data_IF_984277097442
#
_entry.id   IF_984277097442
#
_cell.length_a   1.000
_cell.length_b   1.000
_cell.length_c   1.000
_cell.angle_alpha   90.00
_cell.angle_beta   90.00
_cell.angle_gamma   90.00
#
_symmetry.space_group_name_H-M   'P 1'
#
loop_
_entity.id
_entity.type
_entity.pdbx_description
1 polymer ?
#
# COMPACT_ATOMS: atom_id res chain seq x y z
N UNK A 1 3.13 -14.52 3.82
CA UNK A 1 3.89 -13.07 4.13
C UNK A 1 4.50 -12.71 2.34
N UNK A 2 5.27 -13.31 2.07
CA UNK A 2 6.33 -12.83 1.18
C UNK A 2 5.74 -12.42 -0.23
N UNK A 3 4.60 -12.80 -0.48
CA UNK A 3 4.18 -12.52 -2.24
C UNK A 3 3.67 -11.13 -1.90
N UNK A 4 3.11 -10.76 -0.56
CA UNK A 4 2.99 -8.86 -0.99
C UNK A 4 3.66 -8.14 -1.99
N UNK A 5 3.43 -6.80 -2.79
CA UNK A 5 3.53 -6.17 -3.42
C UNK A 5 5.15 -6.77 -4.49
N UNK A 6 4.90 -7.52 -4.96
CA UNK A 6 5.95 -8.32 -5.86
C UNK A 6 5.92 -7.27 -7.16
N UNK A 7 5.32 -6.88 -7.87
CA UNK A 7 5.65 -5.86 -8.78
C UNK A 7 6.85 -5.06 -8.20
N UNK A 8 6.74 -4.23 -6.98
CA UNK A 8 6.82 -3.38 -6.18
C UNK A 8 8.71 -3.98 -5.71
N UNK A 9 8.73 -5.10 -5.63
CA UNK A 9 9.79 -5.66 -5.07
C UNK A 9 10.79 -6.04 -6.44
N UNK A 10 10.29 -6.54 -7.01
CA UNK A 10 11.39 -6.36 -8.49
C UNK A 10 11.49 -5.48 -8.98
N UNK A 11 10.82 -4.17 -9.07
CA UNK A 11 11.18 -3.20 -9.38
C UNK A 11 12.54 -2.52 -8.60
N UNK A 12 12.10 -2.57 -7.33
CA UNK A 12 13.48 -2.52 -6.65
C UNK A 12 14.53 -2.85 -6.36
N UNK A 13 14.46 -4.58 -7.02
CA UNK A 13 15.66 -5.13 -7.07
C UNK A 13 16.63 -4.72 -8.11
N UNK A 14 15.49 -4.40 -9.23
CA UNK A 14 15.86 -4.20 -10.59
C UNK A 14 16.93 -3.09 -10.65
N UNK A 15 16.54 -2.19 -10.33
CA UNK A 15 16.62 -0.70 -10.42
C UNK A 15 18.25 -0.41 -8.76
N UNK A 16 17.92 -1.89 -7.99
CA UNK A 16 18.93 -1.33 -6.80
C UNK A 16 20.22 -2.16 -7.88
N UNK A 17 19.81 -3.65 -8.35
CA UNK A 17 21.21 -3.83 -9.05
C UNK A 17 21.97 -3.05 -10.49
N UNK A 18 20.82 -1.80 -11.33
CA UNK A 18 21.09 -1.18 -11.87
C UNK A 18 22.56 0.32 -11.39
N UNK A 19 21.63 0.50 -10.10
CA UNK A 19 22.61 1.56 -9.60
C UNK A 19 23.83 0.83 -8.91
N UNK A 20 23.97 -0.38 -8.57
CA UNK A 20 24.99 -0.94 -8.10
C UNK A 20 26.13 -0.81 -9.46
N UNK A 21 25.71 -1.54 -11.20
CA UNK A 21 26.39 -1.62 -11.46
C UNK A 21 26.95 -0.67 -12.30
N UNK A 22 26.09 0.43 -12.21
CA UNK A 22 26.30 1.77 -12.94
C UNK A 22 26.97 2.55 -12.56
N UNK A 23 27.25 2.36 -10.63
CA UNK A 23 27.90 3.76 -10.01
C UNK A 23 26.99 4.44 -9.56
N UNK A 24 25.29 4.41 -9.82
CA UNK A 24 24.73 5.60 -10.09
C UNK A 24 24.15 5.96 -8.56
N UNK A 25 24.35 6.04 -7.08
CA UNK A 25 24.15 6.14 -6.27
C UNK A 25 24.49 7.70 -6.43
N UNK A 26 23.52 8.31 -5.13
CA UNK A 26 23.68 9.83 -5.51
C UNK A 26 23.52 10.16 -6.08
N UNK A 27 23.22 9.67 -7.96
CA UNK A 27 22.90 10.64 -8.90
C UNK A 27 21.56 10.87 -8.85
N UNK A 28 21.39 11.95 -10.39
CA UNK A 28 19.92 12.00 -11.09
C UNK A 28 18.87 10.29 -11.37
N UNK A 29 19.89 9.48 -11.52
CA UNK A 29 19.54 8.35 -12.45
C UNK A 29 18.83 7.67 -10.88
N UNK A 30 18.85 8.08 -9.73
CA UNK A 30 18.98 7.44 -8.58
C UNK A 30 17.68 7.89 -8.35
N UNK A 31 17.24 9.22 -8.26
CA UNK A 31 15.99 10.11 -8.11
C UNK A 31 15.06 9.48 -9.13
N UNK A 32 15.59 9.52 -10.18
CA UNK A 32 14.42 8.98 -11.76
C UNK A 32 13.86 7.48 -10.87
N UNK A 33 14.56 6.51 -10.56
CA UNK A 33 14.29 5.32 -9.95
C UNK A 33 13.29 5.33 -8.92
N UNK A 34 14.02 6.13 -7.97
CA UNK A 34 13.18 5.98 -6.59
C UNK A 34 11.46 6.58 -7.09
N UNK A 35 11.26 7.27 -7.90
CA UNK A 35 10.06 7.81 -8.24
C UNK A 35 9.64 6.70 -8.91
N UNK A 36 10.17 6.16 -10.05
CA UNK A 36 9.43 5.18 -10.46
C UNK A 36 9.11 4.23 -9.77
N UNK A 37 9.61 3.41 -8.97
CA UNK A 37 9.46 2.26 -7.87
C UNK A 37 8.05 3.05 -7.12
N UNK A 38 8.39 4.00 -6.58
CA UNK A 38 7.55 4.70 -5.97
C UNK A 38 5.83 4.61 -6.28
N UNK A 39 5.87 5.39 -7.47
CA UNK A 39 4.45 5.43 -8.40
C UNK A 39 3.98 4.08 -8.27
N UNK A 40 5.17 2.81 -8.71
CA UNK A 40 4.43 1.32 -8.37
C UNK A 40 3.95 0.91 -7.25
N UNK A 41 4.90 1.10 -6.38
CA UNK A 41 4.61 1.06 -5.04
C UNK A 41 3.35 1.25 -4.54
N UNK A 42 2.34 2.82 -4.72
CA UNK A 42 1.39 3.06 -4.61
C UNK A 42 0.24 2.13 -5.52
N UNK A 43 0.43 2.18 -6.71
CA UNK A 43 -0.64 1.46 -7.34
C UNK A 43 -0.69 -0.30 -6.81
N UNK A 44 0.51 -0.54 -6.58
CA UNK A 44 0.42 -2.29 -5.93
C UNK A 44 -0.04 -1.94 -4.31
N UNK A 45 -0.05 -1.39 -3.96
CA UNK A 45 -0.76 -1.32 -2.38
C UNK A 45 -2.27 -1.23 -2.64
N UNK A 46 -3.06 -0.30 -3.97
CA UNK A 46 -4.32 -0.11 -4.09
C UNK A 46 -4.44 -1.41 -4.48
N UNK A 47 -3.67 -2.26 -5.54
CA UNK A 47 -4.80 -2.99 -6.02
C UNK A 47 -4.73 -4.67 -4.63
N UNK A 48 -3.99 -4.88 -3.83
CA UNK A 48 -3.49 -5.44 -2.49
C UNK A 48 -4.66 -5.13 -1.63
N UNK A 49 -4.94 -3.97 -1.19
CA UNK A 49 -6.17 -3.45 -0.70
C UNK A 49 -7.74 -3.89 -1.57
N UNK A 50 -7.47 -4.02 -2.71
CA UNK A 50 -8.17 -4.53 -3.15
C UNK A 50 -8.58 -5.72 -3.61
N UNK A 51 -7.47 -6.29 -3.48
CA UNK A 51 -7.44 -8.20 -3.34
C UNK A 51 -7.95 -8.96 -2.20
N UNK A 52 -7.38 -7.80 -0.75
CA UNK A 52 -8.25 -8.38 0.12
C UNK A 52 -9.90 -8.62 0.53
N UNK A 53 -10.22 -7.24 -0.14
CA UNK A 53 -11.82 -7.19 0.04
C UNK A 53 -12.16 -8.59 -0.33
N UNK A 54 -11.80 -8.86 -2.08
CA UNK A 54 -12.01 -9.66 -2.96
C UNK A 54 -12.35 -11.31 -2.33
N UNK A 55 -11.04 -11.19 -1.81
CA UNK A 55 -11.18 -12.84 -1.07
C UNK A 55 -11.69 -12.86 0.12
N UNK A 56 -12.50 -11.73 0.81
CA UNK A 56 -13.27 -11.72 1.98
C UNK A 56 -14.33 -11.99 1.32
N UNK A 57 -14.87 -11.19 0.38
CA UNK A 57 -16.08 -11.58 -0.49
C UNK A 57 -16.30 -12.60 -0.97
N UNK A 58 -15.32 -13.49 -1.66
CA UNK A 58 -15.49 -14.94 -1.70
C UNK A 58 -15.92 -15.90 -0.80
N UNK A 59 -15.84 -15.82 0.40
CA UNK A 59 -15.89 -16.38 1.71
C UNK A 59 -17.93 -16.41 1.44
N UNK A 60 -18.15 -15.34 1.16
CA UNK A 60 -19.75 -15.32 1.30
C UNK A 60 -20.43 -16.64 0.81
N UNK A 61 -19.61 -16.68 -0.76
CA UNK A 61 -20.53 -17.57 -1.28
C UNK A 61 -21.70 -17.25 -2.29
N UNK A 62 -21.89 -15.23 -2.04
CA UNK A 62 -23.02 -15.48 -2.93
C UNK A 62 -22.27 -13.60 -3.87
N UNK A 63 -21.97 -14.87 -5.63
CA UNK A 63 -21.22 -13.72 -6.75
C UNK A 63 -21.77 -12.27 -6.45
N UNK A 64 -23.52 -12.24 -6.20
CA UNK A 64 -24.08 -10.62 -6.30
C UNK A 64 -23.27 -9.87 -5.40
N UNK A 65 -23.71 -10.08 -4.66
CA UNK A 65 -22.81 -9.66 -3.36
C UNK A 65 -21.09 -9.38 -3.30
N UNK A 66 -20.62 -10.59 -3.49
CA UNK A 66 -19.22 -10.15 -4.40
C UNK A 66 -18.66 -9.25 -5.26
N UNK A 67 -19.43 -8.99 -6.49
CA UNK A 67 -19.73 -8.04 -7.10
C UNK A 67 -19.47 -6.80 -7.08
N UNK A 68 -20.73 -6.46 -6.06
CA UNK A 68 -21.64 -5.17 -5.29
C UNK A 68 -20.16 -5.11 -4.75
N UNK A 69 -19.62 -5.89 -3.67
CA UNK A 69 -18.56 -5.17 -2.43
C UNK A 69 -17.04 -5.11 -3.35
N UNK A 70 -16.89 -5.80 -4.55
CA UNK A 70 -15.91 -5.36 -4.60
C UNK A 70 -15.50 -3.79 -5.54
N UNK A 71 -16.61 -3.82 -6.56
CA UNK A 71 -17.41 -2.74 -7.36
C UNK A 71 -17.33 -1.50 -6.27
N UNK A 72 -18.30 -1.14 -5.17
CA UNK A 72 -17.82 -0.52 -4.04
C UNK A 72 -16.93 -0.30 -3.38
N UNK A 73 -15.95 -1.08 -3.43
CA UNK A 73 -14.57 -0.71 -2.80
C UNK A 73 -13.80 0.14 -3.83
N UNK A 74 -13.62 -0.52 -5.25
CA UNK A 74 -12.88 0.57 -6.61
C UNK A 74 -13.50 2.06 -6.16
N UNK A 75 -14.73 2.17 -5.79
CA UNK A 75 -15.23 3.28 -5.86
C UNK A 75 -14.89 4.39 -4.62
N UNK A 76 -14.67 3.66 -3.51
CA UNK A 76 -14.77 4.68 -2.38
C UNK A 76 -13.34 4.53 -2.02
N UNK A 77 -12.45 3.64 -1.79
CA UNK A 77 -11.12 3.56 -1.60
C UNK A 77 -10.08 4.41 -2.95
N UNK A 78 -10.51 5.70 -2.97
CA UNK A 78 -9.84 7.11 -3.84
C UNK A 78 -8.13 7.29 -3.58
N UNK A 79 -7.97 6.91 -2.44
CA UNK A 79 -6.38 7.36 -2.19
C UNK A 79 -6.00 6.68 -0.69
N UNK A 80 -4.72 5.80 -0.94
CA UNK A 80 -3.95 4.61 -0.09
C UNK A 80 -3.49 5.36 0.75
N UNK A 81 -3.61 7.07 1.44
CA UNK A 81 -3.04 7.86 2.33
C UNK A 81 -3.87 6.74 3.93
N UNK A 82 -3.08 6.43 4.69
CA UNK A 82 -3.51 6.01 5.89
C UNK A 82 -4.89 6.49 7.00
N UNK A 83 -4.93 7.60 6.61
CA UNK A 83 -6.31 8.54 7.16
C UNK A 83 -7.49 7.85 6.15
N UNK A 84 -7.39 7.96 5.12
CA UNK A 84 -8.19 6.95 3.70
C UNK A 84 -8.23 5.93 3.91
N UNK A 85 -7.27 4.67 4.26
CA UNK A 85 -7.29 3.69 4.26
C UNK A 85 -8.05 3.49 5.41
N UNK A 86 -8.09 3.81 6.85
CA UNK A 86 -8.88 4.07 7.92
C UNK A 86 -9.95 4.60 7.91
N UNK A 87 -10.15 5.63 6.88
CA UNK A 87 -12.00 5.73 6.63
C UNK A 87 -12.87 4.27 6.09
N UNK A 88 -11.86 4.09 4.72
CA UNK A 88 -12.52 2.84 4.06
C UNK A 88 -12.67 1.54 4.78
N UNK A 89 -11.80 1.29 6.10
CA UNK A 89 -11.77 0.02 6.98
C UNK A 89 -13.03 0.05 7.69
N UNK A 90 -13.03 1.56 7.93
CA UNK A 90 -14.57 1.78 8.89
C UNK A 90 -15.87 1.64 8.44
N UNK A 91 -15.91 1.03 6.89
CA UNK A 91 -17.38 0.50 6.52
C UNK A 91 -17.62 -0.67 7.02
N UNK A 92 -16.78 -1.76 7.33
CA UNK A 92 -16.07 -3.04 7.77
C UNK A 92 -16.40 -2.93 9.67
N UNK A 93 -16.70 -1.66 10.09
CA UNK A 93 -17.57 -1.72 11.59
C UNK A 93 -16.21 -0.93 12.06
N UNK A 94 -16.42 -0.10 13.30
CA UNK A 94 -16.12 0.75 14.29
C UNK A 94 -14.64 -0.11 14.93
N UNK A 95 -14.96 -2.08 15.30
CA UNK A 95 -13.91 -2.14 15.52
C UNK A 95 -12.41 -2.62 14.36
N UNK A 96 -12.85 -2.63 13.79
CA UNK A 96 -12.33 -3.03 11.95
C UNK A 96 -11.17 -1.59 12.23
N UNK A 97 -11.43 -0.45 12.23
CA UNK A 97 -11.20 0.78 12.23
C UNK A 97 -9.85 1.12 13.41
N UNK A 98 -10.60 0.64 14.82
CA UNK A 98 -9.89 0.67 15.84
C UNK A 98 -8.53 0.12 15.86
N UNK A 99 -9.01 -1.71 15.41
CA UNK A 99 -7.94 -2.86 15.33
C UNK A 99 -6.70 -2.21 14.41
N UNK A 100 -7.11 -1.28 13.01
CA UNK A 100 -6.15 -0.79 12.17
C UNK A 100 -5.28 0.42 12.99
N UNK A 101 -6.35 1.14 13.70
CA UNK A 101 -5.24 2.04 14.57
C UNK A 101 -4.11 1.87 15.60
N UNK A 102 -4.40 0.34 16.02
CA UNK A 102 -4.24 0.41 17.40
C UNK A 102 -2.80 -0.86 17.24
N UNK A 103 -2.88 -0.86 15.71
CA UNK A 103 -1.59 -2.81 15.16
C UNK A 103 -0.95 -1.84 14.12
N UNK A 104 -0.59 -0.87 13.98
CA UNK A 104 0.27 0.24 13.17
C UNK A 104 1.21 1.13 14.09
N UNK A 105 1.83 0.74 14.15
CA UNK A 105 2.93 1.70 14.65
C UNK A 105 3.13 3.27 13.91
N UNK A 106 2.96 4.41 14.40
CA UNK A 106 3.32 5.70 14.01
C UNK A 106 4.47 6.12 12.99
N UNK A 107 5.29 5.47 13.89
CA UNK A 107 6.59 5.47 12.81
C UNK A 107 6.57 4.96 11.28
N UNK A 108 6.20 3.92 11.13
CA UNK A 108 5.68 3.34 10.30
C UNK A 108 4.47 3.96 9.02
N UNK A 109 3.36 4.52 9.97
CA UNK A 109 2.48 5.52 9.52
C UNK A 109 3.42 6.63 8.82
N UNK A 110 4.07 7.12 9.56
CA UNK A 110 4.89 8.56 8.72
C UNK A 110 6.03 8.41 8.06
N UNK A 111 6.17 7.15 7.34
CA UNK A 111 7.43 6.96 6.74
C UNK A 111 6.17 6.23 5.46
N UNK A 112 5.72 5.88 5.61
CA UNK A 112 4.30 5.26 4.44
C UNK A 112 3.82 6.42 4.14
N UNK A 113 3.21 7.42 4.66
CA UNK A 113 2.64 8.53 4.59
C UNK A 113 3.88 9.32 3.65
N UNK A 114 4.59 9.47 4.01
CA UNK A 114 5.67 10.12 3.23
C UNK A 114 6.08 9.97 1.60
N UNK A 115 6.02 8.66 1.84
CA UNK A 115 6.13 7.92 0.39
C UNK A 115 4.92 8.36 -0.44
N UNK A 116 3.90 8.02 0.13
CA UNK A 116 2.31 8.61 -0.69
C UNK A 116 2.54 9.78 -1.30
N UNK A 117 2.83 10.62 0.02
CA UNK A 117 2.59 12.22 -0.70
C UNK A 117 4.05 12.52 -1.46
N UNK A 118 4.98 11.77 -1.66
CA UNK A 118 6.01 11.81 -2.65
C UNK A 118 5.18 11.48 -3.98
N UNK A 119 4.71 10.31 -4.11
CA UNK A 119 3.55 10.06 -5.28
C UNK A 119 3.46 11.51 -5.92
N UNK A 120 2.64 12.30 -4.85
CA UNK A 120 1.81 13.27 -5.71
C UNK A 120 2.79 14.34 -6.16
N UNK A 121 3.78 14.39 -5.38
CA UNK A 121 5.16 15.20 -5.56
C UNK A 121 5.46 15.15 -7.24
N UNK A 122 5.82 13.36 -7.44
CA UNK A 122 6.27 13.18 -9.32
C UNK A 122 5.01 13.65 -9.72
N UNK A 123 4.21 13.44 -9.56
CA UNK A 123 3.07 14.28 -10.88
C UNK A 123 3.14 15.59 -10.71
N UNK A 124 3.09 16.10 -9.33
CA UNK A 124 2.48 17.15 -9.73
C UNK A 124 3.38 18.82 -9.14
N UNK A 125 5.13 18.53 -8.52
CA UNK A 125 6.00 18.61 -8.61
C UNK A 125 7.12 19.10 -9.34
N UNK A 126 8.35 19.14 -8.69
CA UNK A 126 9.65 19.57 -9.71
C UNK A 126 10.55 17.98 -8.75
N UNK A 127 10.07 17.04 -7.85
CA UNK A 127 10.72 16.16 -7.88
C UNK A 127 10.69 16.14 -6.70
N UNK A 128 11.46 14.67 -5.71
CA UNK A 128 10.61 13.86 -4.57
C UNK A 128 11.67 13.84 -3.68
N UNK A 129 11.69 14.26 -2.60
CA UNK A 129 12.42 13.83 -0.86
C UNK A 129 12.76 12.90 -0.78
N UNK A 130 12.07 12.09 -1.03
CA UNK A 130 13.01 10.33 -0.97
C UNK A 130 14.15 10.14 -1.25
N UNK A 131 14.62 9.30 -0.61
CA UNK A 131 15.61 8.70 -1.07
C UNK A 131 15.34 6.98 -1.38
N UNK A 132 16.56 6.42 -2.29
CA UNK A 132 15.71 4.80 -2.25
C UNK A 132 16.01 3.94 -1.62
N UNK A 133 16.62 4.53 -0.15
CA UNK A 133 17.02 3.59 1.00
C UNK A 133 15.61 3.87 2.09
N UNK A 134 14.94 5.51 1.81
CA UNK A 134 13.61 5.29 2.24
C UNK A 134 12.75 4.81 1.51
N UNK A 135 12.65 4.70 0.69
CA UNK A 135 11.57 3.57 -0.10
C UNK A 135 11.72 2.20 0.24
N UNK A 136 12.78 1.85 0.24
CA UNK A 136 13.13 0.70 1.11
C UNK A 136 12.15 0.23 2.23
N UNK A 137 12.06 1.08 3.08
CA UNK A 137 11.41 1.14 4.68
C UNK A 137 10.14 1.63 4.52
N UNK A 138 9.86 2.33 3.24
CA UNK A 138 7.99 2.58 2.64
C UNK A 138 7.58 1.53 2.50
N UNK A 139 8.07 0.68 1.52
CA UNK A 139 7.62 -0.42 1.15
C UNK A 139 7.49 -1.59 2.47
N UNK A 140 8.81 -1.67 2.77
CA UNK A 140 8.04 -2.73 4.41
C UNK A 140 6.82 -2.44 5.37
N UNK A 141 6.69 -0.51 5.68
CA UNK A 141 5.68 0.00 6.37
C UNK A 141 4.37 -0.70 5.26
N UNK A 142 4.66 -0.05 4.19
CA UNK A 142 3.17 -0.74 3.23
C UNK A 142 2.57 -2.31 2.97
N UNK A 143 4.12 -3.03 3.49
CA UNK A 143 3.76 -4.39 3.54
C UNK A 143 2.69 -4.76 4.86
N UNK A 144 3.46 -3.94 5.95
CA UNK A 144 2.69 -4.24 7.65
C UNK A 144 1.06 -3.55 7.34
N UNK A 145 1.35 -2.77 6.68
CA UNK A 145 -0.26 -1.63 6.66
C UNK A 145 -1.03 -2.71 6.05
N UNK A 146 -1.00 -3.55 4.99
CA UNK A 146 -1.50 -3.95 3.84
C UNK A 146 -2.46 -5.28 5.11
N UNK A 147 -1.17 -5.88 5.70
CA UNK A 147 -1.67 -7.40 6.56
C UNK A 147 -2.32 -6.72 7.58
N UNK A 148 -2.20 -5.67 8.24
CA UNK A 148 -3.06 -4.82 9.24
C UNK A 148 -4.38 -5.03 8.95
N UNK A 149 -4.23 -4.49 7.57
CA UNK A 149 -5.95 -3.90 6.98
C UNK A 149 -6.82 -5.53 6.68
N UNK A 150 -5.95 -6.39 6.15
CA UNK A 150 -6.81 -7.75 6.01
C UNK A 150 -6.88 -8.85 7.35
N UNK A 151 -6.42 -8.51 8.90
CA UNK A 151 -6.91 -8.76 9.68
C UNK A 151 -7.92 -8.05 10.53
N UNK A 152 -7.55 -6.93 10.33
CA UNK A 152 -9.03 -5.55 11.04
C UNK A 152 -10.39 -5.52 10.10
N UNK A 153 -10.56 -6.00 9.18
CA UNK A 153 -11.59 -6.39 8.32
C UNK A 153 -12.23 -7.72 8.41
N UNK A 154 -11.37 -8.52 8.83
CA UNK A 154 -11.36 -10.53 9.19
C UNK A 154 -11.65 -10.10 10.39
N UNK A 155 -12.09 -9.28 11.73
CA UNK A 155 -11.96 -9.45 12.77
C UNK A 155 -13.50 -10.50 13.21
N UNK A 156 -14.52 -10.19 12.91
CA UNK A 156 -16.11 -10.77 12.90
C UNK A 156 -16.56 -11.52 12.15
N UNK A 157 -15.56 -12.53 11.37
CA UNK A 157 -15.51 -13.69 10.44
C UNK A 157 -16.08 -15.10 11.02
N UNK A 158 -15.61 -15.30 12.45
CA UNK A 158 -15.63 -16.41 13.17
C UNK A 158 -16.68 -16.49 13.88
N UNK A 159 -17.45 -15.66 13.49
CA UNK A 159 -19.05 -16.09 14.08
C UNK A 159 -20.55 -16.63 12.94
N UNK A 160 -19.72 -17.84 12.44
CA UNK A 160 -21.41 -18.28 11.64
C UNK A 160 -21.05 -19.80 11.87
#
# INVERSE_FOLDING_TARGET
MENLLLRTQLAFDNCQEHLNVSNAWGSEIESYLTQHILVIMCADVQQEIYGVVERRADIADDIALKNYAVATCKKVLRSIGKGEVAGFVGHFGREAKEYLNNNIDDKDVTIYNNAVSGRHDVAHSTGVNVTFRELEEAIRAARKLITVVSESISLNTAAA
#
